data_IF_256354287714
#
_entry.id   IF_256354287714
#
_cell.length_a   1.000
_cell.length_b   1.000
_cell.length_c   1.000
_cell.angle_alpha   90.00
_cell.angle_beta   90.00
_cell.angle_gamma   90.00
#
_symmetry.space_group_name_H-M   'P 1'
#
loop_
_entity.id
_entity.type
_entity.pdbx_description
1 polymer ?
#
# COMPACT_ATOMS: atom_id res chain seq x y z
N UNK A 1 -13.99 21.93 13.22
CA UNK A 1 -13.01 21.59 11.98
C UNK A 1 -11.48 22.41 12.28
N UNK A 2 -10.59 21.37 11.97
CA UNK A 2 -9.26 21.92 12.09
C UNK A 2 -9.17 22.90 11.11
N UNK A 3 -8.55 24.11 11.58
CA UNK A 3 -7.68 25.20 10.24
C UNK A 3 -6.35 25.07 10.46
N UNK A 4 -5.81 25.15 8.81
CA UNK A 4 -3.99 25.42 8.53
C UNK A 4 -3.37 25.98 9.63
N UNK A 5 -3.91 26.94 9.68
CA UNK A 5 -3.23 28.23 10.49
C UNK A 5 -2.85 27.76 11.79
N UNK A 6 -3.93 27.32 12.71
CA UNK A 6 -4.03 26.50 13.98
C UNK A 6 -3.21 25.45 14.20
N UNK A 7 -3.05 24.24 13.15
CA UNK A 7 -2.26 23.58 13.35
C UNK A 7 -0.40 23.64 13.07
N UNK A 8 -0.66 24.64 12.12
CA UNK A 8 1.22 25.20 12.11
C UNK A 8 1.47 25.59 13.01
N UNK A 9 0.35 26.72 13.76
CA UNK A 9 0.60 27.01 15.31
C UNK A 9 1.15 25.90 15.94
N UNK A 10 0.30 25.23 16.20
CA UNK A 10 0.62 23.85 17.02
C UNK A 10 1.99 22.95 16.69
N UNK A 11 2.02 22.90 15.33
CA UNK A 11 3.41 22.31 15.20
C UNK A 11 5.19 22.78 15.79
N UNK A 12 4.47 24.71 14.93
CA UNK A 12 5.67 25.34 15.55
C UNK A 12 5.93 25.38 17.51
N UNK A 13 4.78 25.26 17.93
CA UNK A 13 5.46 25.60 19.48
C UNK A 13 5.54 24.27 19.88
N UNK A 14 5.02 22.87 19.52
CA UNK A 14 5.78 21.80 19.63
C UNK A 14 6.81 21.58 19.21
N UNK A 15 7.61 22.23 18.02
CA UNK A 15 9.12 22.49 17.71
C UNK A 15 9.83 23.09 19.01
N UNK A 16 9.30 24.21 19.11
CA UNK A 16 10.32 25.41 20.21
C UNK A 16 10.26 24.80 21.18
N UNK A 17 9.25 24.34 22.04
CA UNK A 17 9.08 23.81 23.59
C UNK A 17 10.04 22.35 23.73
N UNK A 18 10.34 21.90 22.50
CA UNK A 18 11.48 20.36 22.69
C UNK A 18 12.51 20.70 21.90
N UNK A 19 12.96 22.19 21.66
CA UNK A 19 14.69 22.61 21.15
C UNK A 19 14.46 21.85 19.89
N UNK A 20 13.67 21.77 18.64
CA UNK A 20 13.59 21.65 17.51
C UNK A 20 13.86 22.46 16.43
N UNK A 21 14.47 22.72 15.81
CA UNK A 21 14.52 24.19 14.71
C UNK A 21 13.07 24.28 13.97
N UNK A 22 12.83 25.45 13.87
CA UNK A 22 12.02 26.01 13.07
C UNK A 22 12.51 26.17 12.32
N UNK A 23 11.74 25.48 11.49
CA UNK A 23 11.87 25.17 9.88
C UNK A 23 10.59 26.02 9.30
N UNK A 24 10.73 27.07 8.15
CA UNK A 24 9.68 27.06 7.42
C UNK A 24 8.80 25.44 6.39
N UNK A 25 7.49 25.59 6.81
CA UNK A 25 6.49 25.06 6.24
C UNK A 25 5.85 25.01 5.58
N UNK A 26 4.93 24.28 4.79
CA UNK A 26 3.57 24.44 4.30
C UNK A 26 2.47 23.44 4.17
N UNK A 27 1.33 24.00 4.87
CA UNK A 27 0.10 23.21 4.59
C UNK A 27 -0.82 23.46 3.89
N UNK A 28 -0.78 22.56 2.79
CA UNK A 28 -2.21 23.23 1.51
C UNK A 28 -3.37 22.88 2.27
N UNK A 29 -3.38 21.92 2.74
CA UNK A 29 -4.53 21.08 3.10
C UNK A 29 -4.59 20.68 4.18
N UNK A 30 -6.05 20.89 5.01
CA UNK A 30 -6.32 19.08 6.50
C UNK A 30 -7.32 18.81 6.21
N UNK A 31 -7.72 17.55 5.89
CA UNK A 31 -9.11 16.58 6.16
C UNK A 31 -8.71 15.93 7.38
N UNK A 32 -10.30 15.91 8.07
CA UNK A 32 -10.47 15.19 9.40
C UNK A 32 -11.22 14.49 9.18
N UNK A 33 -11.16 13.06 9.10
CA UNK A 33 -12.05 11.56 9.04
C UNK A 33 -12.86 11.46 10.52
N UNK A 34 -14.35 11.72 10.96
CA UNK A 34 -14.83 12.15 12.17
C UNK A 34 -15.21 10.30 12.32
N UNK A 35 -15.11 9.42 11.29
CA UNK A 35 -15.56 8.16 11.61
C UNK A 35 -14.19 7.27 11.87
N UNK A 36 -13.15 7.42 11.49
CA UNK A 36 -11.89 6.82 12.57
C UNK A 36 -11.08 7.73 13.05
N UNK A 37 -11.29 9.03 13.56
CA UNK A 37 -10.95 9.86 14.20
C UNK A 37 -9.41 10.28 14.05
N UNK A 38 -9.20 10.28 12.42
CA UNK A 38 -7.75 10.23 11.73
C UNK A 38 -8.17 12.28 10.84
N UNK A 39 -6.45 12.45 11.34
CA UNK A 39 -6.25 13.49 10.26
C UNK A 39 -5.03 13.91 9.81
N UNK A 40 -5.13 14.05 8.20
CA UNK A 40 -4.15 14.33 7.67
C UNK A 40 -4.42 15.23 6.92
N UNK A 41 -3.04 15.37 6.85
CA UNK A 41 -2.20 17.01 6.80
C UNK A 41 -1.87 16.99 5.49
N UNK A 42 -1.80 17.05 4.36
CA UNK A 42 -1.09 17.59 3.09
C UNK A 42 -0.48 19.04 2.96
N UNK A 43 0.82 18.38 3.26
CA UNK A 43 1.72 19.07 2.60
C UNK A 43 1.76 19.66 1.01
N UNK A 44 3.11 20.61 1.05
CA UNK A 44 2.87 21.09 -0.56
C UNK A 44 4.20 20.53 -0.99
N UNK A 45 5.16 19.96 -0.43
CA UNK A 45 6.35 18.96 -0.96
C UNK A 45 6.87 18.26 0.04
N UNK A 46 7.75 17.25 -0.07
CA UNK A 46 8.35 16.19 0.80
C UNK A 46 8.74 17.18 1.83
N UNK A 47 9.88 18.35 1.52
CA UNK A 47 10.64 19.09 2.65
C UNK A 47 9.36 19.44 3.54
N UNK A 48 8.31 19.96 2.91
CA UNK A 48 7.45 20.38 4.00
C UNK A 48 6.52 19.40 4.85
N UNK A 49 6.46 18.25 4.40
CA UNK A 49 5.91 16.93 5.17
C UNK A 49 7.14 16.46 6.10
N UNK A 50 8.29 16.28 5.32
CA UNK A 50 9.36 16.38 6.34
C UNK A 50 9.55 17.26 8.06
N UNK A 51 9.48 18.68 7.48
CA UNK A 51 9.33 19.48 8.31
C UNK A 51 8.33 19.26 9.57
N UNK A 52 6.93 19.13 8.79
CA UNK A 52 5.92 18.91 10.02
C UNK A 52 6.22 16.99 10.38
N UNK A 53 6.46 16.48 10.38
CA UNK A 53 6.85 15.09 10.48
C UNK A 53 8.23 15.06 11.73
N UNK A 54 9.14 16.07 11.41
CA UNK A 54 10.16 15.92 12.23
C UNK A 54 11.15 14.45 11.79
N UNK A 55 11.39 13.99 13.41
CA UNK A 55 12.02 12.68 13.47
C UNK A 55 10.14 11.72 14.23
N UNK A 56 9.13 11.92 13.63
CA UNK A 56 7.58 11.23 14.19
C UNK A 56 7.58 11.59 15.21
N UNK A 57 8.74 12.48 16.32
CA UNK A 57 8.23 12.99 17.73
C UNK A 57 6.89 14.38 17.41
N UNK A 58 7.21 15.17 16.46
CA UNK A 58 5.99 15.89 16.46
C UNK A 58 4.28 15.99 16.53
N UNK A 59 4.74 14.95 15.23
CA UNK A 59 3.44 14.39 15.01
C UNK A 59 2.47 13.26 16.18
N UNK A 60 3.40 12.64 17.01
CA UNK A 60 3.20 12.03 18.30
C UNK A 60 3.00 12.99 19.07
N UNK A 61 3.22 14.27 19.64
CA UNK A 61 3.02 15.25 20.35
C UNK A 61 1.39 16.08 19.76
N UNK A 62 1.70 15.97 18.50
CA UNK A 62 0.64 16.86 17.58
C UNK A 62 -0.78 16.01 17.85
N UNK A 63 -0.53 14.99 17.87
CA UNK A 63 -1.72 13.98 17.85
C UNK A 63 -1.79 13.59 19.84
N UNK A 64 -1.23 13.55 20.60
CA UNK A 64 -1.63 13.88 21.87
C UNK A 64 -2.56 15.31 22.05
N UNK A 65 -2.23 15.94 21.57
CA UNK A 65 -2.66 17.63 22.08
C UNK A 65 -3.96 17.83 21.29
N UNK A 66 -4.19 17.51 20.37
CA UNK A 66 -5.73 16.82 19.22
C UNK A 66 -6.33 16.03 19.55
N UNK A 67 -5.67 15.23 20.50
CA UNK A 67 -6.78 14.04 21.10
C UNK A 67 -7.48 12.93 20.22
N UNK A 68 -6.59 12.87 18.56
CA UNK A 68 -7.11 12.24 17.80
C UNK A 68 -6.43 10.88 17.73
N UNK A 69 -7.23 9.83 17.11
CA UNK A 69 -6.39 8.66 17.23
C UNK A 69 -5.02 8.45 16.26
N UNK A 70 -5.34 9.40 15.21
CA UNK A 70 -4.42 9.13 14.03
C UNK A 70 -3.80 10.37 13.23
N UNK A 71 -2.45 10.63 13.30
CA UNK A 71 -2.18 12.19 12.60
C UNK A 71 -1.33 11.45 11.26
N UNK A 72 -1.34 12.22 10.28
CA UNK A 72 -1.00 11.31 8.67
C UNK A 72 -0.56 12.67 8.23
N UNK A 73 0.92 12.79 7.53
CA UNK A 73 1.43 13.83 6.53
C UNK A 73 1.49 13.29 5.12
N UNK A 74 1.17 13.51 4.14
CA UNK A 74 1.17 13.60 2.74
C UNK A 74 1.36 14.39 2.08
N UNK A 75 2.75 14.29 1.12
CA UNK A 75 2.71 15.33 0.05
C UNK A 75 1.74 15.34 -0.97
N UNK A 76 1.68 16.50 -1.32
CA UNK A 76 0.80 17.02 -2.44
C UNK A 76 1.14 16.52 -3.56
N UNK A 77 2.89 16.29 -3.89
CA UNK A 77 3.04 15.60 -5.43
C UNK A 77 2.68 14.15 -4.92
N UNK A 78 3.01 12.99 -3.90
CA UNK A 78 2.53 12.16 -3.73
C UNK A 78 1.32 11.75 -4.39
N UNK A 79 0.18 12.81 -4.31
CA UNK A 79 -1.26 12.64 -3.97
C UNK A 79 -1.56 12.75 -5.68
N UNK A 80 -0.78 13.83 -6.16
CA UNK A 80 -0.53 14.25 -7.69
C UNK A 80 -0.68 12.74 -8.80
N UNK A 81 0.74 11.92 -8.26
CA UNK A 81 1.57 10.86 -8.50
C UNK A 81 0.24 10.28 -8.47
N UNK A 82 -0.18 10.16 -7.61
CA UNK A 82 -1.13 8.86 -7.44
C UNK A 82 -2.42 9.06 -8.12
N UNK A 83 -2.92 10.54 -8.49
CA UNK A 83 -3.98 10.61 -9.33
C UNK A 83 -3.75 10.07 -10.51
N UNK A 84 -2.80 10.55 -11.16
CA UNK A 84 -2.15 10.07 -12.77
C UNK A 84 -2.05 8.90 -12.81
N UNK A 85 -1.74 7.75 -11.81
CA UNK A 85 -1.50 6.61 -12.23
C UNK A 85 -3.05 5.87 -12.00
N UNK A 86 -4.22 6.19 -11.49
CA UNK A 86 -5.27 5.88 -11.21
C UNK A 86 -6.42 6.79 -12.40
N UNK A 87 -5.96 7.31 -13.35
CA UNK A 87 -6.29 8.12 -14.67
C UNK A 87 -5.89 6.90 -15.48
N UNK A 88 -4.83 6.58 -15.48
CA UNK A 88 -3.86 5.94 -16.58
C UNK A 88 -4.66 4.27 -16.37
N UNK A 89 -4.85 3.64 -15.14
CA UNK A 89 -5.27 2.43 -15.11
C UNK A 89 -6.36 2.43 -15.04
N UNK A 90 -7.53 3.45 -15.04
CA UNK A 90 -9.14 3.84 -15.35
C UNK A 90 -9.38 3.15 -16.62
N UNK A 91 -8.29 3.97 -17.44
CA UNK A 91 -8.29 3.46 -19.14
C UNK A 91 -8.04 2.21 -19.54
N UNK A 92 -6.69 1.56 -18.64
CA UNK A 92 -6.78 0.21 -18.90
C UNK A 92 -7.71 -0.95 -18.87
N UNK A 93 -8.53 -0.74 -18.04
CA UNK A 93 -9.57 -1.72 -17.52
C UNK A 93 -10.76 -1.33 -18.09
N UNK A 94 -10.93 -0.42 -18.66
CA UNK A 94 -12.37 0.21 -19.05
C UNK A 94 -12.57 -0.76 -20.18
N UNK A 95 -13.82 -1.67 -20.94
CA UNK A 95 -14.38 -2.27 -21.66
C UNK A 95 -13.60 -3.82 -21.27
N UNK A 96 -12.80 -4.17 -19.68
CA UNK A 96 -12.40 -5.22 -19.50
C UNK A 96 -13.39 -6.10 -18.59
N UNK A 97 -13.23 -7.44 -17.94
CA UNK A 97 -14.13 -7.89 -17.06
C UNK A 97 -13.02 -7.07 -15.78
N UNK A 98 -12.24 -6.29 -15.69
CA UNK A 98 -12.07 -5.64 -14.38
C UNK A 98 -12.88 -4.05 -14.24
N UNK A 99 -13.80 -3.78 -15.09
CA UNK A 99 -14.46 -2.92 -14.92
C UNK A 99 -15.23 -3.07 -13.45
N UNK A 100 -15.21 -3.92 -12.98
CA UNK A 100 -15.64 -3.73 -11.48
C UNK A 100 -14.75 -2.97 -10.25
N UNK A 101 -13.79 -2.81 -10.96
CA UNK A 101 -12.51 -1.66 -9.93
C UNK A 101 -13.02 -0.44 -10.36
N UNK A 102 -13.96 -0.16 -10.66
CA UNK A 102 -13.83 1.11 -11.20
C UNK A 102 -14.77 2.06 -10.07
N UNK A 103 -15.58 1.44 -9.35
CA UNK A 103 -15.79 1.85 -7.90
C UNK A 103 -15.05 2.32 -6.98
N UNK A 104 -13.77 1.24 -6.91
CA UNK A 104 -12.43 1.68 -5.90
C UNK A 104 -11.66 3.27 -6.71
N UNK A 105 -11.35 2.51 -7.72
CA UNK A 105 -10.64 3.88 -8.88
C UNK A 105 -11.18 5.87 -8.46
N UNK A 106 -12.52 5.01 -8.57
CA UNK A 106 -13.23 6.81 -8.11
C UNK A 106 -13.01 6.76 -6.40
N UNK A 107 -13.16 6.04 -5.68
CA UNK A 107 -13.29 6.35 -4.22
C UNK A 107 -11.66 6.72 -4.07
N UNK A 108 -10.82 5.85 -4.38
CA UNK A 108 -9.46 6.30 -4.48
C UNK A 108 -8.68 8.00 -4.99
N UNK A 109 -9.36 8.47 -5.63
CA UNK A 109 -9.14 9.51 -6.53
C UNK A 109 -9.50 10.83 -4.85
N UNK A 110 -10.63 10.48 -4.03
CA UNK A 110 -10.58 11.56 -3.08
C UNK A 110 -9.81 10.98 -1.64
N UNK A 111 -9.05 10.07 -1.94
CA UNK A 111 -8.04 10.06 -0.76
C UNK A 111 -7.27 11.21 -0.40
N UNK A 112 -6.70 11.37 0.66
CA UNK A 112 -7.56 10.19 1.76
C UNK A 112 -8.13 11.46 2.53
N UNK A 113 -9.40 10.64 3.16
CA UNK A 113 -9.12 9.49 3.60
C UNK A 113 -9.67 8.05 2.49
N UNK A 114 -9.11 7.18 2.69
CA UNK A 114 -9.23 5.68 1.97
C UNK A 114 -10.59 5.33 2.52
N UNK A 115 -11.73 5.13 1.32
CA UNK A 115 -13.22 5.12 1.96
C UNK A 115 -13.87 4.11 0.70
N UNK A 116 -13.14 2.68 0.44
CA UNK A 116 -13.45 1.69 -0.20
C UNK A 116 -15.23 1.67 -0.13
N UNK A 117 -16.09 1.55 -1.54
CA UNK A 117 -17.23 1.35 -1.46
C UNK A 117 -17.19 -0.87 -1.27
N UNK A 118 -18.00 -1.33 -0.53
CA UNK A 118 -18.81 -2.98 -0.32
C UNK A 118 -18.47 -2.91 -1.87
N UNK A 119 -18.13 -3.99 -2.48
CA UNK A 119 -18.27 -4.54 -4.03
C UNK A 119 -18.37 -5.99 -3.72
N UNK A 120 -18.86 -6.53 -4.89
CA UNK A 120 -19.59 -8.11 -4.75
C UNK A 120 -19.06 -8.39 -6.11
N UNK A 121 -17.97 -8.54 -6.02
CA UNK A 121 -17.28 -8.79 -7.79
C UNK A 121 -17.85 -10.01 -8.21
N UNK A 122 -17.93 -11.48 -7.01
CA UNK A 122 -18.32 -12.90 -7.20
C UNK A 122 -17.56 -13.88 -7.79
N UNK A 123 -16.81 -13.12 -8.68
CA UNK A 123 -15.40 -13.84 -9.87
C UNK A 123 -14.55 -14.45 -8.49
N UNK A 124 -14.10 -15.80 -9.21
CA UNK A 124 -12.56 -15.89 -8.31
C UNK A 124 -11.63 -15.65 -9.02
N UNK A 125 -10.59 -15.07 -7.69
CA UNK A 125 -9.44 -14.67 -8.01
C UNK A 125 -8.23 -16.14 -7.43
N UNK A 126 -7.50 -16.22 -8.22
CA UNK A 126 -6.11 -16.76 -7.67
C UNK A 126 -4.97 -15.55 -7.01
N UNK A 127 -4.96 -16.14 -5.92
CA UNK A 127 -4.58 -14.84 -4.83
C UNK A 127 -2.60 -15.81 -4.85
N UNK A 128 -1.32 -15.51 -5.13
CA UNK A 128 -0.35 -15.73 -5.07
C UNK A 128 0.42 -14.98 -3.89
N UNK A 129 0.67 -16.41 -2.76
CA UNK A 129 0.64 -15.51 -1.29
C UNK A 129 2.90 -14.96 -1.27
N UNK A 130 2.67 -13.70 -1.75
CA UNK A 130 3.64 -12.63 -2.00
C UNK A 130 4.11 -12.12 -1.12
N UNK A 131 5.45 -11.43 -0.57
CA UNK A 131 5.91 -10.37 0.64
C UNK A 131 4.70 -9.64 1.11
N UNK A 132 3.52 -9.39 0.30
CA UNK A 132 2.50 -8.72 0.65
C UNK A 132 1.39 -8.77 0.72
N UNK A 133 1.22 -10.39 0.94
CA UNK A 133 0.64 -11.42 1.08
C UNK A 133 -0.68 -11.05 2.25
N UNK A 134 -0.56 -10.47 2.87
CA UNK A 134 -1.83 -10.06 3.76
C UNK A 134 -2.62 -8.70 3.25
N UNK A 135 -1.93 -8.13 1.98
CA UNK A 135 -2.67 -7.22 1.61
C UNK A 135 -3.34 -7.68 -0.04
N UNK A 136 -3.05 -8.91 -0.40
CA UNK A 136 -3.49 -9.27 -1.84
C UNK A 136 -4.54 -10.24 -1.45
N UNK A 137 -4.48 -10.93 0.05
CA UNK A 137 -5.52 -11.40 0.06
C UNK A 137 -6.87 -10.32 0.58
N UNK A 138 -6.45 -9.77 1.42
CA UNK A 138 -7.16 -8.46 1.70
C UNK A 138 -7.85 -7.54 1.29
N UNK A 139 -7.27 -7.33 -0.03
CA UNK A 139 -7.38 -6.90 -1.36
C UNK A 139 -8.83 -7.65 -2.09
N UNK A 140 -8.52 -8.83 -1.97
CA UNK A 140 -9.76 -9.79 -2.80
C UNK A 140 -10.91 -9.99 -2.18
N UNK A 141 -10.91 -9.96 -0.64
CA UNK A 141 -11.79 -10.23 0.14
C UNK A 141 -12.56 -9.03 0.08
N UNK A 142 -12.17 -7.49 -0.07
CA UNK A 142 -12.59 -6.13 0.27
C UNK A 142 -13.27 -5.93 -1.23
N UNK A 143 -12.93 -6.52 -2.85
CA UNK A 143 -13.89 -6.17 -3.40
C UNK A 143 -14.43 -7.33 -3.64
N UNK A 144 -14.19 -8.71 -3.11
CA UNK A 144 -15.71 -9.45 -2.60
C UNK A 144 -15.49 -10.43 -3.87
N UNK A 145 -13.89 -11.17 -4.09
CA UNK A 145 -13.88 -11.61 -5.09
C UNK A 145 -13.26 -13.13 -4.46
N UNK A 146 -13.90 -14.17 -4.82
CA UNK A 146 -13.38 -15.67 -4.03
C UNK A 146 -11.73 -16.10 -4.18
N UNK A 147 -11.00 -15.69 -3.15
CA UNK A 147 -9.79 -16.03 -3.36
C UNK A 147 -9.33 -17.47 -3.27
N UNK A 148 -9.07 -17.99 -4.41
CA UNK A 148 -8.37 -19.19 -4.51
C UNK A 148 -7.16 -18.95 -3.66
N UNK A 149 -6.26 -19.42 -2.22
CA UNK A 149 -4.99 -19.33 -2.05
C UNK A 149 -4.06 -19.73 -2.26
N UNK A 150 -2.86 -19.28 -2.99
CA UNK A 150 -2.05 -20.55 -3.39
C UNK A 150 -0.28 -19.95 -2.90
N UNK A 151 0.49 -20.74 -2.39
CA UNK A 151 1.95 -20.00 -2.15
C UNK A 151 3.25 -20.91 -1.92
N UNK A 152 4.62 -20.36 -1.73
CA UNK A 152 5.73 -21.05 -1.64
C UNK A 152 5.43 -21.73 -0.76
N UNK A 153 5.69 -23.47 -0.18
CA UNK A 153 6.08 -24.16 0.65
C UNK A 153 6.23 -23.33 1.50
N UNK A 154 5.71 -23.40 3.00
CA UNK A 154 6.38 -23.29 4.33
C UNK A 154 7.22 -21.90 4.33
N UNK A 155 6.33 -20.23 3.86
CA UNK A 155 6.46 -19.28 3.87
C UNK A 155 5.67 -18.51 4.41
N UNK A 156 4.50 -19.23 4.83
CA UNK A 156 3.30 -18.60 5.62
C UNK A 156 2.37 -19.35 6.65
N UNK A 157 3.30 -20.08 7.54
CA UNK A 157 3.11 -21.17 8.29
C UNK A 157 1.42 -20.91 9.27
N UNK A 158 1.18 -19.74 9.04
CA UNK A 158 0.01 -18.87 10.22
C UNK A 158 -1.21 -18.60 9.32
N UNK A 159 -0.70 -18.76 8.31
CA UNK A 159 -2.09 -18.51 6.96
C UNK A 159 -2.01 -19.84 6.19
N UNK A 160 -3.53 -19.80 5.56
CA UNK A 160 -4.00 -21.48 5.24
C UNK A 160 -4.12 -20.85 3.61
N UNK A 161 -3.29 -22.13 2.79
CA UNK A 161 -3.19 -21.88 1.46
C UNK A 161 -2.69 -23.21 0.92
N UNK A 162 -2.98 -23.00 0.05
CA UNK A 162 -2.56 -24.29 -0.90
C UNK A 162 -1.09 -24.30 -1.34
N UNK A 163 -0.11 -24.63 -0.73
CA UNK A 163 1.16 -25.50 -1.10
C UNK A 163 2.18 -25.64 -2.32
N UNK A 164 2.51 -24.88 -3.50
CA UNK A 164 3.10 -25.24 -4.37
C UNK A 164 4.72 -24.86 -4.33
N UNK A 165 5.49 -25.67 -5.22
CA UNK A 165 7.06 -25.50 -5.33
C UNK A 165 7.06 -24.29 -5.77
N UNK A 166 8.15 -24.07 -5.57
CA UNK A 166 8.90 -22.47 -5.68
C UNK A 166 10.25 -22.25 -5.17
N UNK A 167 10.93 -21.09 -6.30
CA UNK A 167 12.03 -20.58 -5.54
C UNK A 167 11.38 -19.48 -4.58
N UNK A 168 12.43 -19.17 -3.17
CA UNK A 168 11.99 -18.02 -2.49
C UNK A 168 12.32 -16.64 -3.64
N UNK A 169 12.80 -16.81 -4.72
CA UNK A 169 12.62 -15.29 -4.78
C UNK A 169 11.44 -14.88 -5.58
N UNK A 170 10.59 -15.74 -5.62
CA UNK A 170 9.33 -15.92 -6.27
C UNK A 170 8.03 -15.25 -5.38
N UNK A 171 8.34 -15.06 -3.70
CA UNK A 171 7.81 -14.23 -2.80
C UNK A 171 7.69 -13.09 -3.37
N UNK A 172 8.80 -12.46 -4.19
CA UNK A 172 9.12 -11.24 -4.37
C UNK A 172 9.03 -10.96 -6.16
N UNK A 173 9.13 -11.44 -6.61
CA UNK A 173 8.99 -11.23 -7.59
C UNK A 173 8.29 -12.57 -8.79
N UNK A 174 6.92 -12.68 -8.23
CA UNK A 174 5.91 -14.05 -8.86
C UNK A 174 6.30 -14.39 -10.42
N UNK A 175 6.07 -15.63 -10.23
CA UNK A 175 6.40 -16.15 -11.92
C UNK A 175 4.97 -16.21 -12.72
N UNK A 176 5.41 -15.01 -13.66
CA UNK A 176 3.87 -14.54 -14.55
C UNK A 176 3.45 -15.91 -14.97
N UNK A 177 4.11 -16.71 -16.28
CA UNK A 177 4.17 -17.74 -16.30
C UNK A 177 2.96 -19.26 -15.84
N UNK A 178 3.89 -19.53 -14.89
CA UNK A 178 3.87 -19.96 -13.85
C UNK A 178 2.38 -20.13 -12.76
N UNK A 179 1.72 -18.95 -12.79
CA UNK A 179 0.57 -18.54 -12.31
C UNK A 179 -0.33 -18.15 -13.21
N UNK A 180 -0.03 -17.87 -14.74
CA UNK A 180 -1.10 -18.08 -15.68
C UNK A 180 -1.61 -19.50 -15.93
N UNK A 181 -0.20 -20.50 -15.85
CA UNK A 181 -0.78 -21.78 -16.12
C UNK A 181 -2.12 -22.08 -15.17
N UNK A 182 -1.07 -21.99 -14.13
CA UNK A 182 -2.49 -22.77 -12.84
C UNK A 182 -3.65 -21.90 -12.84
N UNK A 183 -3.75 -21.09 -12.56
CA UNK A 183 -5.16 -19.90 -13.41
C UNK A 183 -6.04 -19.87 -14.58
N UNK A 184 -5.36 -21.40 -15.84
CA UNK A 184 -5.91 -21.40 -16.94
C UNK A 184 -6.73 -23.03 -16.38
N UNK A 185 -5.91 -23.63 -15.67
CA UNK A 185 -6.06 -25.17 -15.41
C UNK A 185 -7.08 -25.10 -14.50
N UNK A 186 -7.66 -23.77 -13.69
CA UNK A 186 -8.57 -23.21 -12.70
C UNK A 186 -10.31 -23.12 -13.44
N UNK A 187 -9.87 -22.72 -14.56
CA UNK A 187 -11.02 -21.64 -14.94
C UNK A 187 -10.96 -19.98 -14.68
N UNK A 188 -9.96 -19.65 -13.99
CA UNK A 188 -9.85 -18.32 -13.14
C UNK A 188 -8.81 -17.11 -14.19
N UNK A 189 -9.71 -15.99 -14.11
CA UNK A 189 -9.23 -14.92 -14.70
C UNK A 189 -8.31 -13.54 -14.23
N UNK A 190 -8.12 -13.63 -13.35
CA UNK A 190 -7.73 -12.88 -12.14
C UNK A 190 -6.93 -13.57 -10.99
N UNK A 191 -5.44 -12.96 -11.49
CA UNK A 191 -4.47 -13.30 -10.58
C UNK A 191 -3.78 -12.43 -10.01
N UNK A 192 -3.76 -12.58 -8.55
CA UNK A 192 -3.53 -11.74 -7.89
C UNK A 192 -2.17 -11.44 -6.79
N UNK A 193 -1.18 -10.93 -7.19
CA UNK A 193 0.30 -10.80 -6.55
C UNK A 193 1.04 -9.65 -6.48
N UNK A 194 2.18 -10.07 -5.70
CA UNK A 194 3.67 -8.37 -6.11
C UNK A 194 3.76 -8.90 -7.41
N UNK A 195 3.63 -8.51 -8.30
CA UNK A 195 3.80 -8.38 -9.62
C UNK A 195 5.23 -7.02 -9.62
N UNK A 196 5.94 -7.06 -10.49
CA UNK A 196 6.74 -5.66 -10.61
C UNK A 196 5.99 -5.07 -12.16
N UNK A 197 4.74 -5.23 -12.08
CA UNK A 197 3.99 -4.30 -12.54
C UNK A 197 2.71 -3.93 -12.31
N UNK A 198 2.19 -3.07 -12.84
CA UNK A 198 0.34 -2.69 -12.20
C UNK A 198 -0.54 -3.91 -12.61
N UNK A 199 -1.01 -4.28 -13.93
CA UNK A 199 -1.98 -4.69 -14.04
C UNK A 199 -1.41 -5.50 -16.12
N UNK A 200 -1.04 -7.09 -16.06
CA UNK A 200 -0.71 -7.30 -17.76
C UNK A 200 -2.34 -7.97 -17.69
N UNK A 201 -2.55 -7.90 -18.87
CA UNK A 201 -3.94 -9.40 -19.31
C UNK A 201 -3.59 -10.18 -20.53
N UNK A 202 -3.00 -10.95 -20.39
CA UNK A 202 -2.56 -12.27 -21.35
C UNK A 202 -3.71 -13.24 -21.47
N UNK A 203 -3.73 -13.34 -22.78
CA UNK A 203 -4.93 -14.74 -22.99
C UNK A 203 -6.07 -14.64 -22.37
N UNK A 204 -6.72 -13.46 -21.68
CA UNK A 204 -8.04 -13.62 -20.99
C UNK A 204 -8.22 -13.81 -19.47
N UNK A 205 -6.81 -13.76 -18.97
CA UNK A 205 -6.56 -13.79 -17.91
C UNK A 205 -5.73 -12.09 -17.40
N UNK A 206 -5.79 -11.52 -16.15
CA UNK A 206 -5.20 -10.56 -15.79
C UNK A 206 -4.10 -10.77 -14.45
N UNK A 207 -3.14 -10.93 -14.64
CA UNK A 207 -1.95 -10.66 -13.45
C UNK A 207 -2.06 -9.12 -13.05
N UNK A 208 -2.50 -8.97 -11.49
CA UNK A 208 -2.68 -7.64 -10.72
C UNK A 208 -1.78 -7.69 -9.50
N UNK A 209 -1.10 -6.45 -9.57
CA UNK A 209 -0.71 -5.91 -8.41
C UNK A 209 -1.71 -4.75 -7.61
N UNK A 210 -2.44 -5.35 -6.80
CA UNK A 210 -3.35 -3.75 -6.38
C UNK A 210 -2.82 -2.60 -5.80
N UNK A 211 -1.03 -2.58 -5.15
CA UNK A 211 -0.31 -2.11 -4.40
C UNK A 211 0.21 -0.76 -5.70
N UNK A 212 0.47 -1.27 -6.75
CA UNK A 212 0.88 -0.57 -7.77
C UNK A 212 -0.29 -0.14 -8.63
N UNK A 213 -1.34 -0.83 -8.89
CA UNK A 213 -2.35 -0.22 -9.69
C UNK A 213 -3.18 0.51 -9.04
N UNK A 214 -3.25 0.57 -7.46
CA UNK A 214 -3.88 1.85 -7.00
C UNK A 214 -3.15 2.36 -6.45
N UNK A 215 -1.66 2.49 -6.50
CA UNK A 215 -0.67 3.40 -5.85
C UNK A 215 -0.67 3.66 -4.64
N UNK A 216 -0.54 2.56 -3.82
CA UNK A 216 -1.10 2.12 -2.43
C UNK A 216 0.49 2.06 -1.54
N UNK A 217 0.76 2.86 -0.70
CA UNK A 217 2.41 2.26 -0.16
C UNK A 217 2.01 1.70 0.97
N UNK A 218 3.23 0.81 1.11
CA UNK A 218 3.52 -0.57 2.13
C UNK A 218 2.85 0.03 3.69
N UNK A 219 3.23 1.00 3.71
CA UNK A 219 2.95 1.61 4.86
C UNK A 219 1.15 1.59 5.41
N UNK A 220 0.59 1.86 3.81
CA UNK A 220 -0.81 2.46 4.05
C UNK A 220 -1.55 0.83 4.14
N UNK A 221 -1.20 -0.25 3.06
CA UNK A 221 -0.89 -1.62 3.35
C UNK A 221 -0.72 -2.16 4.40
N UNK A 222 -0.12 -1.90 4.56
CA UNK A 222 -0.04 -3.02 6.18
C UNK A 222 -1.49 -2.16 7.20
N UNK A 223 -1.54 -1.35 7.34
CA UNK A 223 -2.53 -0.58 8.07
C UNK A 223 -3.67 -0.92 7.46
N UNK A 224 -4.26 -1.18 6.07
CA UNK A 224 -5.36 -0.91 5.74
C UNK A 224 -5.95 -2.71 5.40
N UNK A 225 -5.01 -3.63 5.33
CA UNK A 225 -5.41 -5.03 4.68
C UNK A 225 -4.39 -5.75 6.12
N UNK A 226 -3.61 -5.25 7.12
CA UNK A 226 -2.20 -6.36 7.88
C UNK A 226 -1.31 -6.36 7.21
N UNK A 227 -0.05 -7.17 7.60
CA UNK A 227 1.42 -7.26 7.44
C UNK A 227 1.60 -8.90 7.93
N UNK A 228 1.96 -9.60 7.61
CA UNK A 228 2.53 -10.69 7.94
C UNK A 228 3.54 -11.16 7.25
N UNK A 229 4.85 -11.30 8.35
CA UNK A 229 6.21 -11.89 7.71
C UNK A 229 6.39 -13.19 7.38
N UNK A 230 7.15 -13.06 6.23
CA UNK A 230 7.17 -14.57 5.63
C UNK A 230 8.47 -14.94 6.74
N UNK A 231 8.47 -16.28 6.82
CA UNK A 231 9.38 -17.02 7.63
C UNK A 231 10.42 -17.82 6.76
N UNK A 232 10.46 -17.83 5.69
CA UNK A 232 11.95 -17.92 4.78
C UNK A 232 11.97 -16.64 3.33
N UNK A 233 13.12 -16.68 3.20
CA UNK A 233 13.02 -15.45 2.16
C UNK A 233 14.53 -15.59 1.39
N UNK A 234 14.38 -15.06 0.22
CA UNK A 234 15.93 -14.64 -0.28
C UNK A 234 16.09 -13.34 0.09
N UNK A 235 17.08 -12.94 0.60
CA UNK A 235 17.81 -11.79 1.04
C UNK A 235 18.13 -10.88 -0.31
N UNK A 236 18.45 -11.58 -1.34
CA UNK A 236 19.40 -11.03 -2.64
C UNK A 236 17.53 -9.96 -3.29
N UNK A 237 16.64 -11.47 -3.66
CA UNK A 237 15.68 -10.34 -4.42
C UNK A 237 14.56 -9.64 -3.07
N UNK A 238 14.95 -9.55 -1.80
CA UNK A 238 14.27 -8.87 -1.14
C UNK A 238 14.97 -7.26 -1.27
N UNK A 239 15.97 -7.70 -0.88
CA UNK A 239 16.73 -6.06 -1.32
C UNK A 239 16.28 -5.55 -2.46
N UNK A 240 16.15 -6.09 -3.48
CA UNK A 240 15.71 -5.83 -4.99
C UNK A 240 14.42 -5.10 -5.06
N UNK A 241 13.45 -5.96 -4.33
CA UNK A 241 12.09 -5.47 -4.61
C UNK A 241 11.77 -4.66 -3.31
N UNK A 242 12.19 -4.24 -1.93
CA UNK A 242 12.54 -3.22 -1.33
C UNK A 242 13.09 -1.75 -2.42
N UNK A 243 13.83 -1.75 -3.27
CA UNK A 243 14.85 -0.90 -3.71
C UNK A 243 14.10 -0.35 -4.99
N UNK A 244 13.43 -1.49 -5.18
CA UNK A 244 12.14 -1.09 -6.80
C UNK A 244 10.84 -0.80 -5.80
N UNK A 245 10.49 -0.81 -5.12
CA UNK A 245 9.26 -0.44 -4.01
C UNK A 245 9.48 1.30 -4.13
N UNK A 246 10.85 1.24 -3.49
CA UNK A 246 11.21 2.43 -2.77
C UNK A 246 11.22 3.57 -3.98
N UNK A 247 11.68 3.33 -4.79
CA UNK A 247 12.11 3.82 -6.69
C UNK A 247 11.15 4.37 -6.55
N UNK A 248 9.61 3.88 -6.70
CA UNK A 248 8.67 3.99 -7.24
C UNK A 248 7.56 4.94 -6.37
N UNK A 249 8.26 4.97 -5.40
CA UNK A 249 7.07 6.03 -4.34
C UNK A 249 6.48 4.63 -3.76
N UNK A 250 6.17 3.52 -3.38
CA UNK A 250 5.39 2.38 -2.78
C UNK A 250 6.04 2.41 -1.67
N UNK A 251 6.88 2.55 -1.26
CA UNK A 251 7.89 2.40 0.34
C UNK A 251 8.81 3.41 1.07
N UNK A 252 8.61 3.88 1.80
CA UNK A 252 9.22 4.74 2.67
C UNK A 252 10.51 4.24 2.56
N UNK A 253 11.99 4.95 2.96
CA UNK A 253 13.42 4.16 2.51
C UNK A 253 13.47 3.77 3.91
N UNK A 254 13.33 4.27 5.30
CA UNK A 254 12.89 3.58 6.54
C UNK A 254 12.24 2.88 6.44
N UNK A 255 10.95 2.63 5.96
CA UNK A 255 10.31 0.94 5.99
C UNK A 255 11.31 0.21 5.50
N UNK A 256 11.82 0.32 3.91
CA UNK A 256 12.48 -0.60 3.54
C UNK A 256 14.22 -0.71 4.18
N UNK A 257 14.86 -0.45 4.85
CA UNK A 257 15.42 -0.19 5.36
C UNK A 257 14.94 -1.04 6.87
N UNK A 258 13.95 -0.65 7.51
CA UNK A 258 13.95 -1.70 8.55
C UNK A 258 13.52 -3.29 8.26
N UNK A 259 13.09 -3.39 7.41
CA UNK A 259 12.95 -4.51 6.54
C UNK A 259 13.99 -5.56 6.05
N UNK A 260 15.01 -4.57 5.58
CA UNK A 260 16.24 -5.49 5.22
C UNK A 260 16.96 -5.95 6.45
N UNK A 261 17.01 -4.85 7.46
CA UNK A 261 17.80 -5.38 8.42
C UNK A 261 16.99 -6.24 9.20
N UNK A 262 15.69 -6.53 9.21
CA UNK A 262 14.90 -7.64 9.82
C UNK A 262 15.24 -9.04 9.04
N UNK A 263 15.48 -9.11 7.93
CA UNK A 263 15.69 -10.23 7.03
C UNK A 263 17.53 -10.58 7.08
N UNK A 264 18.24 -9.65 7.41
CA UNK A 264 19.89 -9.72 7.66
C UNK A 264 19.81 -10.77 9.05
N UNK A 265 18.77 -10.05 10.34
CA UNK A 265 19.27 -10.57 11.12
C UNK A 265 18.72 -12.43 11.56
N UNK A 266 17.99 -12.34 10.35
CA UNK A 266 17.40 -14.24 10.66
C UNK A 266 19.00 -14.60 10.35
N UNK A 267 19.40 -15.76 10.96
CA UNK A 267 20.18 -16.75 10.46
C UNK A 267 19.46 -17.86 9.91
#
# INVERSE_FOLDING_TARGET
>A
MFATSEIEKKIVKIRKENGFPVVPFVIDEIRYDKESDKLFIIARDRSDKSAIIGNSFVIGKLKEELGVKQVTVYSKLDLIIKRKKLEENLKKIKGTFLEFLVPIIEAEFNFPPRKWPKLNAGEKALVFLSFNAKAMIGFAEKVGLKAEKIGIKYTFPKMEYEAIEGSLKELFFPDEKKLTDIAEERGIRIVIGDFPFDLKINEGIALLNPLRFFHIGFFEAKYFFGFEKPVRVDKEAMIDFVMDMVAEGLMESTDGANLIWWAMKKR
#
